data_IF_525380848335
#
_entry.id   IF_525380848335
#
_cell.length_a   1.000
_cell.length_b   1.000
_cell.length_c   1.000
_cell.angle_alpha   90.00
_cell.angle_beta   90.00
_cell.angle_gamma   90.00
#
_symmetry.space_group_name_H-M   'P 1'
#
loop_
_entity.id
_entity.type
_entity.pdbx_description
1 polymer ?
#
# COMPACT_ATOMS: atom_id res chain seq x y z
N UNK A 1 3.95 3.79 2.32
CA UNK A 1 4.87 3.97 0.83
C UNK A 1 5.85 4.85 1.60
N UNK A 2 6.69 6.25 2.18
CA UNK A 2 7.54 6.56 2.71
C UNK A 2 8.35 5.59 3.87
N UNK A 3 8.24 5.11 4.38
CA UNK A 3 8.64 4.22 5.15
C UNK A 3 9.20 2.58 4.60
N UNK A 4 8.33 2.73 3.48
CA UNK A 4 8.90 1.45 2.47
C UNK A 4 10.03 2.18 0.93
N UNK A 5 10.20 3.58 1.30
CA UNK A 5 11.54 4.31 0.33
C UNK A 5 12.19 3.97 1.41
N UNK A 6 12.36 4.78 2.89
CA UNK A 6 13.49 4.49 3.75
C UNK A 6 14.17 3.28 4.47
N UNK A 7 13.07 2.34 4.18
CA UNK A 7 13.44 0.78 4.78
C UNK A 7 13.14 0.36 4.28
N UNK A 8 12.71 -0.01 3.34
CA UNK A 8 12.83 -1.07 2.03
C UNK A 8 13.57 -2.19 1.75
N UNK A 9 14.93 -2.06 1.54
CA UNK A 9 15.40 -2.77 1.96
C UNK A 9 16.05 -3.74 3.09
N UNK A 10 15.58 -3.10 4.17
CA UNK A 10 15.67 -3.71 5.35
C UNK A 10 14.87 -4.89 5.62
N UNK A 11 13.56 -3.61 5.18
CA UNK A 11 12.41 -4.32 5.65
C UNK A 11 11.94 -5.54 4.05
N UNK A 12 12.52 -6.14 3.42
CA UNK A 12 12.53 -6.79 2.10
C UNK A 12 13.63 -8.28 2.78
N UNK A 13 14.15 -8.00 3.47
CA UNK A 13 15.30 -9.09 4.15
C UNK A 13 14.87 -9.21 5.30
N UNK A 14 13.52 -9.15 6.06
CA UNK A 14 13.45 -9.30 7.78
C UNK A 14 13.83 -8.49 8.58
N UNK A 15 14.84 -7.67 8.25
CA UNK A 15 15.50 -6.90 8.85
C UNK A 15 14.29 -5.60 9.63
N UNK A 16 13.76 -5.51 10.83
CA UNK A 16 13.38 -4.43 11.47
C UNK A 16 14.07 -3.38 11.41
N UNK A 17 13.83 -2.14 11.02
CA UNK A 17 15.18 -1.13 11.62
C UNK A 17 15.07 -0.90 13.06
N UNK A 18 15.99 -0.75 13.33
CA UNK A 18 15.98 0.23 14.94
C UNK A 18 15.53 1.29 14.93
N UNK A 19 14.33 1.53 15.71
CA UNK A 19 13.33 2.71 16.29
C UNK A 19 13.21 2.97 17.25
N UNK A 20 13.63 4.03 17.99
CA UNK A 20 13.12 4.67 19.25
C UNK A 20 11.52 4.18 19.91
N UNK A 21 10.54 4.05 18.84
CA UNK A 21 9.39 4.14 19.17
C UNK A 21 8.95 2.37 19.10
N UNK A 22 8.28 1.73 20.03
CA UNK A 22 7.89 0.76 19.95
C UNK A 22 7.08 0.70 19.15
N UNK A 23 5.79 1.20 18.88
CA UNK A 23 4.96 1.09 18.19
C UNK A 23 5.31 1.27 16.71
N UNK A 24 5.94 2.52 16.22
CA UNK A 24 6.59 2.71 14.84
C UNK A 24 7.46 1.41 14.58
N UNK A 25 8.08 0.62 15.38
CA UNK A 25 8.89 -0.66 15.28
C UNK A 25 7.81 -1.87 14.61
N UNK A 26 6.50 -1.68 15.64
CA UNK A 26 5.59 -2.67 15.49
C UNK A 26 4.56 -2.67 14.11
N UNK A 27 4.65 -0.99 13.63
CA UNK A 27 4.32 -0.81 12.15
C UNK A 27 5.17 -1.30 11.01
N UNK A 28 6.42 -1.33 11.23
CA UNK A 28 7.81 -1.55 10.32
C UNK A 28 7.64 -2.84 10.25
N UNK A 29 6.88 -3.67 11.42
CA UNK A 29 7.33 -4.97 11.06
C UNK A 29 5.97 -5.30 10.42
N UNK A 30 4.96 -4.76 10.80
CA UNK A 30 3.75 -5.07 9.85
C UNK A 30 3.82 -4.85 8.38
N UNK A 31 4.44 -3.86 8.37
CA UNK A 31 4.52 -3.31 6.73
C UNK A 31 5.59 -4.25 6.30
N UNK A 32 6.87 -5.15 6.72
CA UNK A 32 7.53 -5.66 5.57
C UNK A 32 6.59 -7.10 5.80
N UNK A 33 5.66 -7.31 6.58
CA UNK A 33 4.85 -8.65 6.53
C UNK A 33 3.79 -9.00 5.79
N UNK A 34 3.05 -7.39 5.47
CA UNK A 34 2.00 -7.11 3.84
C UNK A 34 2.80 -7.15 3.14
N UNK A 35 3.98 -6.90 3.07
CA UNK A 35 5.05 -6.83 1.68
C UNK A 35 5.08 -8.11 1.36
N UNK A 36 5.71 -9.05 1.82
CA UNK A 36 5.42 -10.42 2.20
C UNK A 36 4.80 -11.14 1.65
N UNK A 37 3.54 -10.79 2.54
CA UNK A 37 2.03 -11.30 1.57
C UNK A 37 2.24 -11.19 0.11
N UNK A 38 2.16 -9.88 0.10
CA UNK A 38 1.92 -8.93 -1.19
C UNK A 38 2.96 -10.32 -2.52
N UNK A 39 4.01 -10.36 -2.54
CA UNK A 39 4.85 -11.14 -3.08
C UNK A 39 4.27 -12.68 -3.48
N UNK A 40 3.50 -13.10 -2.79
CA UNK A 40 2.67 -14.39 -2.87
C UNK A 40 0.90 -14.24 -2.96
N UNK A 41 0.86 -13.59 -2.52
CA UNK A 41 -0.80 -13.02 -2.92
C UNK A 41 -1.56 -11.36 -3.84
N UNK A 42 -2.49 -11.98 -4.40
CA UNK A 42 -3.54 -10.56 -5.06
C UNK A 42 -3.33 -9.17 -3.97
N UNK A 43 -2.45 -8.47 -3.19
CA UNK A 43 -2.64 -7.74 -2.66
C UNK A 43 -1.87 -6.63 -3.70
N UNK A 44 -2.66 -4.99 -3.97
CA UNK A 44 -1.78 -4.21 -4.62
C UNK A 44 -2.05 -3.29 -4.19
N UNK A 45 -1.20 -2.37 -4.05
CA UNK A 45 -0.84 -1.11 -3.36
C UNK A 45 -1.06 -0.09 -4.36
N UNK A 46 -1.78 0.76 -4.09
CA UNK A 46 -2.15 1.80 -4.62
C UNK A 46 -1.36 3.36 -4.13
N UNK A 47 -0.66 3.81 -5.07
CA UNK A 47 -0.28 4.94 -4.51
C UNK A 47 -0.92 6.09 -5.24
N UNK A 48 -1.70 7.21 -4.34
CA UNK A 48 -2.74 7.92 -5.53
C UNK A 48 -2.11 9.11 -5.45
N UNK A 49 -2.06 9.71 -6.91
CA UNK A 49 -1.81 11.11 -6.99
C UNK A 49 -1.71 11.82 -6.11
N UNK A 50 -2.50 12.24 -5.20
CA UNK A 50 -2.47 13.20 -3.90
C UNK A 50 -0.90 12.67 -2.91
N UNK A 51 -1.10 11.07 -2.81
CA UNK A 51 -0.16 10.95 -2.24
C UNK A 51 1.80 11.61 -2.50
N UNK A 52 1.48 11.54 -3.98
CA UNK A 52 2.73 12.09 -4.47
C UNK A 52 3.01 13.55 -4.42
N UNK A 53 1.76 14.01 -4.31
CA UNK A 53 1.90 16.21 -3.92
C UNK A 53 1.61 16.55 -2.63
N UNK A 54 1.74 15.22 -1.65
CA UNK A 54 1.38 16.00 -0.28
C UNK A 54 2.76 16.28 0.69
N UNK A 55 3.95 15.90 -0.03
CA UNK A 55 4.80 16.68 0.02
C UNK A 55 4.61 18.21 0.19
N UNK A 56 5.06 18.65 1.73
CA UNK A 56 5.25 19.76 2.28
C UNK A 56 6.07 21.08 1.48
N UNK A 57 7.05 20.38 0.99
CA UNK A 57 7.72 20.89 0.13
C UNK A 57 8.42 19.95 -0.94
N UNK A 58 7.90 20.52 -2.34
CA UNK A 58 8.48 19.92 -3.75
C UNK A 58 9.98 20.44 -3.57
N UNK A 59 10.96 19.76 -3.07
CA UNK A 59 12.37 20.00 -3.77
C UNK A 59 13.02 19.48 -4.93
N UNK A 60 14.24 19.96 -5.28
CA UNK A 60 14.40 18.99 -6.65
C UNK A 60 15.39 18.00 -6.57
N UNK A 61 15.59 17.40 -4.92
CA UNK A 61 15.71 16.17 -4.25
C UNK A 61 14.79 15.26 -4.47
N UNK A 62 13.42 15.95 -3.69
CA UNK A 62 12.03 14.98 -4.33
C UNK A 62 11.51 14.55 -5.86
N UNK A 63 11.78 15.60 -6.47
CA UNK A 63 11.54 15.24 -7.64
C UNK A 63 12.28 14.82 -8.35
N UNK A 64 14.04 14.02 -8.32
CA UNK A 64 15.07 13.63 -9.51
C UNK A 64 15.53 12.27 -8.25
N UNK A 65 15.01 12.27 -7.22
CA UNK A 65 15.03 10.51 -6.62
C UNK A 65 13.91 9.94 -5.97
N UNK A 66 13.15 11.03 -5.20
CA UNK A 66 11.89 10.31 -4.89
C UNK A 66 10.87 9.94 -5.11
N UNK A 67 10.38 10.75 -5.94
CA UNK A 67 9.35 10.81 -7.26
C UNK A 67 9.35 8.70 -7.59
N UNK A 68 10.62 9.10 -8.45
CA UNK A 68 10.98 8.04 -9.51
C UNK A 68 10.79 6.83 -8.57
N UNK A 69 11.62 6.72 -7.40
CA UNK A 69 11.09 5.22 -6.82
C UNK A 69 9.99 5.41 -6.19
N UNK A 70 9.07 5.77 -5.65
CA UNK A 70 7.82 5.95 -5.53
C UNK A 70 6.83 5.31 -6.35
N UNK A 71 6.88 5.94 -7.56
CA UNK A 71 6.59 5.72 -8.42
C UNK A 71 6.79 4.13 -9.15
N UNK A 72 7.84 3.91 -9.05
CA UNK A 72 8.42 2.25 -9.27
C UNK A 72 8.31 1.68 -8.11
N UNK A 73 8.38 2.12 -6.74
CA UNK A 73 7.27 0.84 -5.84
C UNK A 73 6.09 0.91 -6.23
N UNK A 74 5.31 1.57 -6.74
CA UNK A 74 3.63 2.05 -6.66
C UNK A 74 3.34 1.05 -8.24
N UNK A 75 4.08 0.67 -9.50
CA UNK A 75 3.99 0.33 -10.40
C UNK A 75 4.23 -1.59 -9.75
N UNK A 76 5.42 -1.64 -9.02
CA UNK A 76 6.23 -3.05 -8.50
C UNK A 76 5.08 -3.76 -8.52
N UNK A 77 4.21 -2.99 -7.25
CA UNK A 77 3.07 -3.35 -6.31
C UNK A 77 1.70 -3.33 -6.68
N UNK A 78 1.43 -2.52 -8.36
CA UNK A 78 0.01 -2.23 -8.56
C UNK A 78 -0.47 -3.84 -8.97
N UNK A 79 0.12 -4.30 -9.22
CA UNK A 79 -0.35 -5.59 -9.76
C UNK A 79 0.81 -7.00 -9.73
N UNK A 80 -0.29 -8.11 -9.29
CA UNK A 80 0.59 -9.55 -9.16
C UNK A 80 0.18 -10.54 -10.00
N UNK A 81 -1.52 -10.42 -10.34
CA UNK A 81 -1.64 -11.25 -11.58
C UNK A 81 -3.07 -10.09 -12.57
N UNK A 82 -2.99 -10.78 -13.78
CA UNK A 82 -3.88 -10.07 -14.86
C UNK A 82 -3.23 -9.60 -15.99
N UNK A 83 -3.39 -8.50 -16.58
CA UNK A 83 -3.46 -7.66 -17.44
C UNK A 83 -2.41 -6.73 -17.25
N UNK A 84 -1.22 -7.31 -17.99
CA UNK A 84 0.47 -6.53 -17.32
C UNK A 84 -0.02 -5.29 -18.13
N UNK A 85 -0.50 -5.27 -19.03
CA UNK A 85 -0.90 -3.60 -20.18
C UNK A 85 -1.54 -2.74 -19.56
N UNK A 86 -2.46 -3.47 -18.27
CA UNK A 86 -3.60 -2.35 -17.73
C UNK A 86 -2.44 -1.53 -16.88
N UNK A 87 -2.88 -0.21 -17.12
CA UNK A 87 -2.06 0.70 -16.15
C UNK A 87 -2.80 0.52 -15.03
N UNK A 88 -1.31 0.97 -13.93
CA UNK A 88 -1.59 1.19 -12.30
C UNK A 88 -2.47 2.10 -12.05
N UNK A 89 -3.38 1.55 -11.40
CA UNK A 89 -4.48 2.47 -10.70
C UNK A 89 -3.69 4.09 -10.35
N UNK A 90 -2.72 4.18 -9.74
CA UNK A 90 -1.88 4.61 -9.35
C UNK A 90 -1.66 5.89 -10.76
N UNK A 91 -1.81 5.89 -11.94
CA UNK A 91 -1.56 6.90 -13.19
C UNK A 91 -3.03 7.03 -13.48
N UNK A 92 -4.12 6.21 -13.09
CA UNK A 92 -5.21 7.25 -13.51
C UNK A 92 -5.55 8.91 -12.63
N UNK A 93 -6.28 9.57 -13.43
CA UNK A 93 -6.55 10.56 -13.13
C UNK A 93 -6.92 10.56 -11.69
N UNK A 94 -6.86 11.26 -10.77
CA UNK A 94 -8.02 11.20 -9.52
C UNK A 94 -8.79 11.66 -9.79
N UNK A 95 -9.65 10.68 -9.21
CA UNK A 95 -11.43 10.54 -9.54
C UNK A 95 -11.97 11.50 -8.19
N UNK A 96 -13.25 12.09 -8.56
CA UNK A 96 -14.13 12.65 -7.58
C UNK A 96 -14.49 11.84 -6.93
N UNK A 97 -14.85 12.52 -5.29
CA UNK A 97 -14.92 11.88 -4.14
C UNK A 97 -16.53 11.26 -4.45
N UNK A 98 -16.27 9.80 -3.98
CA UNK A 98 -17.50 9.42 -4.04
C UNK A 98 -17.92 8.90 -2.40
N UNK A 99 -18.61 10.28 -2.05
CA UNK A 99 -19.06 10.16 -0.36
C UNK A 99 -18.61 11.22 0.17
N UNK A 100 -18.58 11.54 1.66
CA UNK A 100 -18.23 12.64 2.27
C UNK A 100 -17.59 12.06 3.54
N UNK A 101 -16.38 12.69 4.05
CA UNK A 101 -15.69 12.72 5.29
C UNK A 101 -15.89 13.86 6.16
N UNK A 102 -17.03 13.63 7.48
CA UNK A 102 -17.25 14.05 8.17
C UNK A 102 -16.13 14.94 9.76
N UNK A 103 -15.15 14.54 9.49
CA UNK A 103 -14.50 14.54 10.77
C UNK A 103 -13.60 14.95 10.39
N UNK A 104 -12.30 14.93 9.68
CA UNK A 104 -11.24 15.66 9.28
C UNK A 104 -11.48 17.03 8.91
N UNK A 105 -10.35 17.52 9.16
CA UNK A 105 -10.59 19.37 8.32
C UNK A 105 -10.28 19.37 6.76
N UNK A 106 -11.20 20.28 6.00
CA UNK A 106 -10.68 20.29 4.61
C UNK A 106 -9.05 20.53 4.71
N UNK A 107 -8.79 19.87 3.51
CA UNK A 107 -7.12 19.64 3.81
C UNK A 107 -7.14 18.57 2.78
N UNK A 108 -5.12 18.12 2.90
CA UNK A 108 -5.00 17.07 2.38
C UNK A 108 -5.11 15.96 2.46
N UNK A 109 -5.27 16.04 4.20
CA UNK A 109 -5.53 14.36 4.99
C UNK A 109 -7.09 13.85 4.47
N UNK A 110 -7.71 14.81 4.58
CA UNK A 110 -9.21 14.37 3.54
C UNK A 110 -9.13 14.21 2.27
N UNK A 111 -8.66 15.04 1.69
CA UNK A 111 -8.34 14.45 0.20
C UNK A 111 -7.94 13.47 -0.06
N UNK A 112 -7.00 12.75 0.40
CA UNK A 112 -5.92 11.43 0.71
C UNK A 112 -6.72 10.45 0.90
N UNK A 113 -7.66 10.42 1.71
CA UNK A 113 -8.85 9.29 2.23
C UNK A 113 -10.10 9.33 1.40
N UNK A 114 -10.50 10.41 0.83
CA UNK A 114 -11.72 10.44 -0.26
C UNK A 114 -11.18 10.06 -1.50
N UNK A 115 -9.53 10.44 -1.85
CA UNK A 115 -9.07 9.94 -2.97
C UNK A 115 -9.21 8.22 -3.07
N UNK A 116 -8.66 7.69 -1.69
CA UNK A 116 -8.43 6.59 -1.75
C UNK A 116 -9.68 5.54 -1.64
N UNK A 117 -10.89 6.21 -0.97
CA UNK A 117 -12.68 5.87 -1.20
C UNK A 117 -12.88 6.02 -2.96
N UNK A 118 -12.65 7.02 -3.59
CA UNK A 118 -12.94 7.10 -5.07
C UNK A 118 -12.29 5.90 -6.06
N UNK A 119 -11.49 5.54 -5.80
CA UNK A 119 -10.62 4.59 -6.62
C UNK A 119 -10.98 2.98 -5.57
N UNK A 120 -12.06 2.68 -5.01
CA UNK A 120 -12.45 1.82 -4.44
C UNK A 120 -11.47 1.16 -4.07
N UNK A 121 -10.67 1.42 -2.88
CA UNK A 121 -9.90 1.21 -2.10
C UNK A 121 -10.46 0.04 -1.00
N UNK A 122 -9.81 -1.03 -0.53
CA UNK A 122 -10.72 -1.50 0.65
C UNK A 122 -10.08 -0.68 1.59
N UNK A 123 -8.77 -0.85 1.93
CA UNK A 123 -8.09 -0.30 3.18
C UNK A 123 -7.19 1.00 2.44
N UNK A 124 -7.05 1.83 3.58
CA UNK A 124 -6.38 2.56 3.64
C UNK A 124 -5.23 2.88 4.85
N UNK A 125 -3.90 2.79 4.52
CA UNK A 125 -2.97 2.09 5.06
C UNK A 125 -2.52 3.91 6.12
N UNK A 126 -2.40 3.86 7.46
CA UNK A 126 -1.74 4.78 7.69
C UNK A 126 -1.60 4.99 9.15
N UNK A 127 -0.46 5.72 9.78
CA UNK A 127 0.00 5.83 11.55
C UNK A 127 -0.41 6.86 11.74
N UNK A 128 -1.23 7.62 10.64
CA UNK A 128 -1.95 9.13 11.39
C UNK A 128 -2.96 9.00 12.81
N UNK A 129 -2.83 9.31 13.56
CA UNK A 129 -3.40 8.97 14.74
C UNK A 129 -4.75 10.23 14.64
N UNK A 130 -4.56 11.12 14.09
CA UNK A 130 -5.44 12.05 14.07
C UNK A 130 -6.24 11.39 12.50
N UNK A 131 -6.24 11.13 11.49
CA UNK A 131 -6.96 9.96 10.66
C UNK A 131 -7.40 9.26 11.08
N UNK A 132 -6.80 7.95 11.45
CA UNK A 132 -7.69 6.97 12.14
C UNK A 132 -8.47 7.18 13.36
N UNK A 133 -8.57 8.14 14.07
CA UNK A 133 -9.52 8.49 15.31
C UNK A 133 -10.85 9.18 14.83
N UNK A 134 -10.74 10.23 13.87
CA UNK A 134 -11.42 11.13 13.37
C UNK A 134 -12.42 10.92 11.75
N UNK A 135 -11.52 10.41 11.32
CA UNK A 135 -12.56 9.87 9.70
C UNK A 135 -13.75 9.18 10.17
N UNK A 136 -14.98 10.01 9.14
CA UNK A 136 -16.03 9.60 9.39
C UNK A 136 -16.38 9.72 7.97
N UNK A 137 -16.60 8.37 7.52
CA UNK A 137 -16.67 8.65 5.95
C UNK A 137 -18.50 7.97 5.30
N UNK A 138 -18.83 8.17 4.79
CA UNK A 138 -19.85 7.76 3.85
C UNK A 138 -19.60 7.84 2.26
N UNK A 139 -20.64 6.44 1.80
CA UNK A 139 -20.33 6.10 0.60
C UNK A 139 -19.56 4.68 0.53
N UNK A 140 -19.11 4.18 -0.21
CA UNK A 140 -18.35 2.76 -0.42
C UNK A 140 -17.23 2.63 0.63
N UNK A 141 -17.37 1.48 1.07
CA UNK A 141 -16.58 0.58 2.68
C UNK A 141 -15.29 0.63 1.87
N UNK A 142 -14.60 1.89 2.72
CA UNK A 142 -12.84 1.93 2.89
C UNK A 142 -12.69 1.68 4.38
N UNK A 143 -11.71 0.29 5.07
CA UNK A 143 -11.46 0.97 6.66
C UNK A 143 -10.19 1.62 6.79
N UNK A 144 -9.85 1.93 7.94
CA UNK A 144 -8.61 2.77 7.90
C UNK A 144 -7.79 2.32 8.90
N UNK A 145 -6.70 1.51 8.59
CA UNK A 145 -6.05 0.77 9.28
C UNK A 145 -4.17 0.97 9.30
N UNK A 146 -3.80 1.29 10.72
CA UNK A 146 -2.45 0.84 10.54
C UNK A 146 -1.81 -0.27 10.16
N UNK A 147 -0.37 -0.43 9.38
CA UNK A 147 0.12 -1.65 8.59
C UNK A 147 0.04 -2.74 9.53
N UNK A 148 0.68 -2.82 11.61
CA UNK A 148 0.50 -3.59 11.81
C UNK A 148 -0.91 -4.50 12.44
N UNK A 149 -1.50 -3.60 12.30
CA UNK A 149 -3.01 -4.05 12.62
C UNK A 149 -3.53 -4.88 11.33
N UNK A 150 -3.57 -4.17 10.17
CA UNK A 150 -3.79 -5.13 8.61
C UNK A 150 -3.19 -6.39 9.18
N UNK A 151 -1.94 -6.44 9.07
CA UNK A 151 -1.19 -7.86 9.46
C UNK A 151 -1.70 -8.94 10.39
N UNK A 152 -2.01 -8.25 11.54
CA UNK A 152 -2.71 -8.95 12.45
C UNK A 152 -4.04 -10.02 12.22
N UNK A 153 -4.93 -8.77 11.47
CA UNK A 153 -6.36 -9.31 11.33
C UNK A 153 -6.13 -10.28 9.73
N UNK A 154 -4.97 -10.50 8.91
CA UNK A 154 -4.60 -10.89 8.21
C UNK A 154 -4.66 -12.34 8.17
N UNK A 155 -3.62 -12.15 9.17
CA UNK A 155 -2.88 -13.54 9.91
C UNK A 155 -3.81 -13.84 10.36
N UNK A 156 -5.04 -13.49 11.57
CA UNK A 156 -5.80 -14.07 11.98
C UNK A 156 -6.99 -14.30 11.56
N UNK A 157 -7.56 -14.16 10.36
CA UNK A 157 -7.79 -14.44 8.97
C UNK A 157 -7.89 -15.63 8.58
N UNK A 158 -6.24 -16.26 9.12
CA UNK A 158 -5.72 -17.35 8.46
C UNK A 158 -4.92 -17.21 7.11
N UNK A 159 -4.76 -15.75 6.39
CA UNK A 159 -3.94 -15.67 5.37
C UNK A 159 -2.78 -15.34 5.95
N UNK A 160 -2.01 -16.46 5.24
CA UNK A 160 -0.48 -16.67 4.86
C UNK A 160 0.33 -16.51 3.57
N UNK A 161 1.53 -16.23 3.38
CA UNK A 161 2.28 -15.88 2.60
C UNK A 161 1.99 -17.78 1.50
N UNK A 162 1.96 -18.76 2.54
CA UNK A 162 1.82 -20.08 1.45
C UNK A 162 0.21 -20.79 1.83
N UNK A 163 -0.44 -19.99 2.52
CA UNK A 163 -1.83 -21.07 3.28
C UNK A 163 -2.88 -19.64 3.35
N UNK A 164 -4.41 -20.28 2.57
CA UNK A 164 -5.31 -19.12 3.47
C UNK A 164 -5.85 -17.55 2.45
N UNK A 165 -6.61 -17.23 2.45
CA UNK A 165 -6.54 -15.57 1.84
C UNK A 165 -7.48 -16.29 0.52
N UNK A 166 -8.39 -17.22 0.46
CA UNK A 166 -8.98 -17.83 -1.42
C UNK A 166 -10.31 -17.20 -1.29
N UNK A 167 -10.42 -16.11 -2.23
CA UNK A 167 -11.73 -15.42 -2.64
C UNK A 167 -12.84 -17.10 -2.99
N UNK A 168 -13.57 -17.39 -1.83
CA UNK A 168 -14.84 -18.00 -1.83
C UNK A 168 -15.77 -17.91 -3.36
N UNK A 169 -15.40 -16.95 -4.06
CA UNK A 169 -16.31 -16.55 -5.12
C UNK A 169 -15.76 -17.58 -6.16
N UNK A 170 -17.42 -18.01 -7.11
CA UNK A 170 -17.26 -19.19 -8.05
C UNK A 170 -16.42 -18.23 -9.33
N UNK A 171 -16.14 -17.54 -9.25
CA UNK A 171 -15.15 -16.59 -10.49
C UNK A 171 -14.10 -16.41 -10.04
N UNK A 172 -13.67 -16.58 -8.74
CA UNK A 172 -11.98 -16.03 -8.11
C UNK A 172 -10.88 -16.93 -8.97
N UNK A 173 -10.62 -16.05 -9.57
CA UNK A 173 -9.04 -16.25 -11.04
C UNK A 173 -8.07 -17.06 -10.15
N UNK A 174 -7.59 -16.70 -8.66
CA UNK A 174 -7.06 -18.06 -8.08
C UNK A 174 -7.16 -19.27 -7.28
N UNK A 175 -8.71 -19.62 -8.05
CA UNK A 175 -9.15 -20.94 -7.70
C UNK A 175 -8.46 -22.18 -8.69
N UNK A 176 -8.14 -21.80 -9.87
CA UNK A 176 -7.82 -22.98 -10.61
C UNK A 176 -5.94 -22.72 -10.32
N UNK A 177 -5.07 -22.09 -9.57
CA UNK A 177 -4.19 -22.27 -9.69
C UNK A 177 -3.15 -22.65 -8.06
N UNK A 178 -2.95 -23.97 -8.53
CA UNK A 178 -2.06 -24.48 -6.68
C UNK A 178 -1.35 -23.86 -6.45
N UNK A 179 -0.43 -23.19 -6.54
CA UNK A 179 0.78 -22.48 -6.57
C UNK A 179 0.76 -20.94 -7.37
N UNK A 180 0.58 -19.72 -6.32
CA UNK A 180 0.95 -18.53 -6.85
C UNK A 180 2.76 -18.22 -7.28
N UNK A 181 3.38 -18.67 -8.57
CA UNK A 181 4.65 -18.33 -8.18
C UNK A 181 4.73 -16.62 -8.76
N UNK A 182 5.55 -15.64 -7.96
CA UNK A 182 5.38 -14.03 -8.33
C UNK A 182 6.03 -14.17 -10.09
N UNK A 183 5.44 -13.11 -10.16
CA UNK A 183 6.44 -12.49 -11.54
C UNK A 183 8.01 -11.91 -11.19
N UNK A 184 9.08 -12.13 -11.31
CA UNK A 184 10.12 -11.55 -10.46
C UNK A 184 10.59 -10.46 -11.79
N UNK A 185 9.96 -10.07 -13.10
CA UNK A 185 10.13 -9.37 -13.79
C UNK A 185 10.30 -7.72 -12.85
N UNK A 186 9.44 -7.49 -12.58
CA UNK A 186 9.13 -6.15 -11.97
C UNK A 186 10.04 -6.25 -10.34
N UNK A 187 10.23 -7.42 -9.72
CA UNK A 187 10.76 -7.03 -8.26
C UNK A 187 12.70 -6.51 -9.12
N UNK A 188 12.73 -6.87 -9.90
CA UNK A 188 13.90 -6.26 -10.31
C UNK A 188 14.22 -4.53 -10.67
N UNK A 189 13.21 -3.69 -11.24
CA UNK A 189 12.30 -2.15 -10.46
C UNK A 189 12.65 -1.84 -9.47
N UNK A 190 11.67 -2.42 -8.52
CA UNK A 190 12.06 -2.70 -7.16
C UNK A 190 13.10 -2.63 -6.53
N UNK A 191 13.76 -3.79 -6.79
CA UNK A 191 15.34 -3.98 -6.53
C UNK A 191 16.30 -2.93 -6.83
N UNK A 192 16.31 -2.34 -7.83
CA UNK A 192 16.84 -1.45 -8.53
C UNK A 192 16.79 0.35 -7.87
N UNK A 193 15.38 0.37 -7.13
CA UNK A 193 15.60 1.18 -5.86
C UNK A 193 16.59 1.12 -4.89
N UNK A 194 16.98 0.17 -4.48
CA UNK A 194 17.13 0.21 -2.76
C UNK A 194 19.26 -0.17 -3.55
N UNK A 195 19.29 -0.43 -5.00
CA UNK A 195 20.88 -0.83 -5.30
C UNK A 195 21.77 0.23 -5.20
N UNK A 196 21.11 1.96 -5.16
CA UNK A 196 22.13 2.60 -5.38
C UNK A 196 22.15 4.10 -4.16
N UNK A 197 22.23 2.94 -3.19
CA UNK A 197 22.71 3.52 -2.18
C UNK A 197 24.65 3.31 -1.80
#
# INVERSE_FOLDING_TARGET
MIDLQMYGSALFNDEIPEVEDENYANDLAGLSELTNLWLLRDIRFVVTPRSLTDAKRVTPRFLGRRLPAVQAIAESLAFQFGDWTATAPSYEESRPAVGQDHGLPVGADRDLVLEAQAISAHIFLTRDREILEKTRLSGPRLSLLRPSVLADELVAGGVQPMWGGTCEAADCPYDAWSMPAPDMGKWSGLFSVFEQE
#
